data_IF_709224135299
#
_entry.id   IF_709224135299
#
_cell.length_a   1.000
_cell.length_b   1.000
_cell.length_c   1.000
_cell.angle_alpha   90.00
_cell.angle_beta   90.00
_cell.angle_gamma   90.00
#
_symmetry.space_group_name_H-M   'P 1'
#
loop_
_entity.id
_entity.type
_entity.pdbx_description
1 polymer ?
#
# COMPACT_ATOMS: atom_id res chain seq x y z
N UNK A 1 -20.14 -18.15 -15.69
CA UNK A 1 -19.72 -16.70 -15.16
C UNK A 1 -20.64 -16.54 -14.18
N UNK A 2 -20.91 -17.37 -13.02
CA UNK A 2 -21.70 -17.00 -11.46
C UNK A 2 -20.84 -16.51 -10.08
N UNK A 3 -19.65 -15.68 -10.94
CA UNK A 3 -19.30 -15.01 -9.53
C UNK A 3 -20.56 -14.38 -8.86
N UNK A 4 -20.35 -14.68 -6.95
CA UNK A 4 -21.49 -14.34 -6.20
C UNK A 4 -20.52 -13.50 -5.40
N UNK A 5 -21.19 -12.30 -4.78
CA UNK A 5 -20.34 -11.77 -3.80
C UNK A 5 -21.11 -12.10 -2.38
N UNK A 6 -19.84 -12.57 -1.83
CA UNK A 6 -20.09 -13.12 -0.38
C UNK A 6 -19.71 -11.76 0.67
N UNK A 7 -18.66 -11.04 0.68
CA UNK A 7 -18.76 -9.47 1.65
C UNK A 7 -18.50 -8.51 0.47
N UNK A 8 -18.92 -7.01 0.55
CA UNK A 8 -18.71 -6.32 -0.86
C UNK A 8 -17.55 -5.67 -0.36
N UNK A 9 -17.80 -5.20 1.19
CA UNK A 9 -16.86 -3.86 2.06
C UNK A 9 -15.67 -4.98 2.10
N UNK A 10 -15.40 -5.43 2.30
CA UNK A 10 -13.93 -6.38 2.42
C UNK A 10 -13.94 -7.15 1.02
N UNK A 11 -14.45 -6.88 -0.21
CA UNK A 11 -14.33 -7.65 -1.52
C UNK A 11 -14.10 -8.73 -1.12
N UNK A 12 -14.81 -9.48 -1.01
CA UNK A 12 -14.62 -10.90 -1.18
C UNK A 12 -16.07 -11.67 -2.30
N UNK A 13 -15.77 -12.40 -2.77
CA UNK A 13 -16.38 -12.83 -4.24
C UNK A 13 -15.84 -14.12 -3.90
N UNK A 14 -17.35 -15.27 -4.66
CA UNK A 14 -17.16 -16.67 -4.63
C UNK A 14 -17.33 -17.15 -5.64
N UNK A 15 -17.10 -17.61 -6.46
CA UNK A 15 -17.06 -19.08 -7.87
C UNK A 15 -17.23 -20.38 -7.95
N UNK A 16 -17.72 -21.10 -8.70
CA UNK A 16 -17.08 -22.09 -8.82
C UNK A 16 -16.09 -22.38 -9.57
N UNK A 17 -14.69 -23.44 -9.52
CA UNK A 17 -13.54 -23.90 -10.44
C UNK A 17 -13.89 -23.52 -12.03
N UNK A 18 -15.07 -24.19 -12.49
CA UNK A 18 -15.17 -24.18 -14.10
C UNK A 18 -15.54 -22.69 -14.23
N UNK A 19 -15.74 -21.75 -13.15
CA UNK A 19 -16.21 -20.35 -13.77
C UNK A 19 -14.75 -19.06 -13.85
N UNK A 20 -13.70 -20.15 -13.23
CA UNK A 20 -12.76 -18.95 -13.57
C UNK A 20 -11.97 -18.31 -14.67
N UNK A 21 -11.72 -17.75 -15.20
CA UNK A 21 -11.23 -16.98 -16.13
C UNK A 21 -9.61 -18.23 -16.53
N UNK A 22 -9.39 -18.47 -17.92
CA UNK A 22 -7.81 -18.94 -17.79
C UNK A 22 -6.91 -17.67 -17.13
N UNK A 23 -6.97 -16.40 -17.06
CA UNK A 23 -6.30 -15.69 -16.67
C UNK A 23 -5.96 -15.46 -15.16
N UNK A 24 -7.48 -15.97 -14.82
CA UNK A 24 -7.10 -16.30 -13.35
C UNK A 24 -6.94 -17.43 -12.41
N UNK A 25 -6.71 -18.34 -13.80
CA UNK A 25 -6.07 -19.73 -13.46
C UNK A 25 -4.60 -19.52 -13.61
N UNK A 26 -4.51 -18.95 -14.51
CA UNK A 26 -2.25 -18.68 -14.51
C UNK A 26 -2.34 -17.56 -13.03
N UNK A 27 -2.69 -16.93 -12.73
CA UNK A 27 -2.50 -16.40 -11.01
C UNK A 27 -2.66 -17.12 -10.28
N UNK A 28 -3.51 -17.83 -9.93
CA UNK A 28 -3.57 -19.09 -9.02
C UNK A 28 -2.10 -19.54 -8.75
N UNK A 29 -1.60 -20.12 -10.14
CA UNK A 29 -0.70 -21.19 -10.48
C UNK A 29 0.45 -20.31 -9.46
N UNK A 30 0.91 -18.99 -10.68
CA UNK A 30 2.00 -18.02 -10.00
C UNK A 30 2.08 -18.17 -8.04
N UNK A 31 0.72 -18.18 -7.56
CA UNK A 31 0.68 -17.65 -5.95
C UNK A 31 0.89 -18.60 -5.36
N UNK A 32 1.09 -20.11 -6.41
CA UNK A 32 1.20 -21.44 -4.96
C UNK A 32 1.70 -22.42 -5.83
N UNK A 33 2.62 -22.11 -6.50
CA UNK A 33 4.03 -22.86 -7.29
C UNK A 33 3.59 -24.16 -7.64
N UNK A 34 2.64 -24.24 -8.82
CA UNK A 34 2.14 -25.15 -9.33
C UNK A 34 0.72 -25.87 -9.03
N UNK A 35 0.72 -25.34 -7.78
CA UNK A 35 -0.92 -26.65 -6.88
C UNK A 35 -1.41 -26.84 -8.25
N UNK A 36 -2.51 -27.88 -7.74
CA UNK A 36 -3.23 -28.29 -9.33
C UNK A 36 -4.66 -27.41 -8.43
N UNK A 37 -5.52 -27.27 -9.36
CA UNK A 37 -6.55 -26.11 -9.30
C UNK A 37 -7.70 -26.67 -8.81
N UNK A 38 -7.39 -28.21 -8.53
CA UNK A 38 -8.89 -28.48 -7.94
C UNK A 38 -8.62 -28.77 -6.45
N UNK A 39 -7.15 -28.70 -5.53
CA UNK A 39 -7.17 -27.86 -4.68
C UNK A 39 -7.41 -26.49 -4.31
N UNK A 40 -7.71 -25.91 -5.14
CA UNK A 40 -8.02 -24.27 -4.67
C UNK A 40 -8.58 -23.63 -3.68
N UNK A 41 -8.68 -23.46 -3.01
CA UNK A 41 -9.10 -23.09 -1.62
C UNK A 41 -9.55 -21.37 -1.79
N UNK A 42 -8.85 -20.33 -2.04
CA UNK A 42 -8.70 -19.14 -2.35
C UNK A 42 -7.68 -18.83 -2.66
N UNK A 43 -7.84 -18.02 -3.29
CA UNK A 43 -6.46 -16.89 -3.90
C UNK A 43 -7.08 -15.34 -3.43
N UNK A 44 -5.85 -14.73 -4.56
CA UNK A 44 -6.15 -13.21 -4.31
C UNK A 44 -6.16 -12.89 -5.71
N UNK A 45 -7.09 -11.73 -6.33
CA UNK A 45 -6.42 -11.29 -7.25
C UNK A 45 -5.81 -9.44 -7.10
N UNK A 46 -4.71 -9.49 -7.33
CA UNK A 46 -4.03 -8.47 -7.05
C UNK A 46 -4.80 -7.12 -8.41
N UNK A 47 -4.94 -7.04 -9.00
CA UNK A 47 -5.76 -6.48 -10.51
C UNK A 47 -6.39 -5.34 -9.83
N UNK A 48 -7.82 -6.18 -9.41
CA UNK A 48 -8.99 -6.33 -9.27
C UNK A 48 -8.85 -5.79 -7.33
N UNK A 49 -8.27 -6.24 -6.68
CA UNK A 49 -8.17 -6.02 -5.24
C UNK A 49 -9.53 -7.09 -4.52
N UNK A 50 -9.50 -8.74 -5.42
CA UNK A 50 -11.18 -8.80 -4.77
C UNK A 50 -10.39 -10.55 -4.38
N UNK A 51 -10.62 -10.66 -2.98
CA UNK A 51 -10.74 -12.24 -2.66
C UNK A 51 -11.64 -13.29 -3.47
N UNK A 52 -11.07 -14.51 -3.70
CA UNK A 52 -12.03 -14.93 -4.46
C UNK A 52 -12.23 -16.57 -3.23
N UNK A 53 -13.16 -17.17 -3.64
CA UNK A 53 -13.16 -18.57 -3.19
C UNK A 53 -13.74 -19.58 -3.58
N UNK A 54 -13.29 -20.34 -3.21
CA UNK A 54 -13.47 -21.69 -4.29
C UNK A 54 -15.07 -22.20 -3.58
N UNK A 55 -16.04 -21.96 -3.96
CA UNK A 55 -17.40 -22.55 -3.87
C UNK A 55 -17.52 -24.44 -3.93
N UNK A 56 -16.65 -24.78 -4.86
CA UNK A 56 -16.82 -26.19 -4.84
C UNK A 56 -15.86 -27.27 -3.79
N UNK A 57 -15.29 -26.53 -3.02
CA UNK A 57 -14.62 -26.66 -1.70
C UNK A 57 -15.38 -27.01 -0.49
N UNK A 58 -14.82 -28.69 -0.27
CA UNK A 58 -15.45 -29.03 0.84
C UNK A 58 -15.82 -28.02 2.21
N UNK A 59 -14.94 -27.46 2.30
CA UNK A 59 -14.39 -26.37 3.26
C UNK A 59 -14.68 -25.17 2.95
N UNK A 60 -15.73 -24.49 2.13
CA UNK A 60 -15.97 -23.48 1.64
C UNK A 60 -16.65 -22.46 2.91
N UNK A 61 -17.55 -23.45 3.90
CA UNK A 61 -17.81 -22.52 5.24
C UNK A 61 -16.86 -21.89 5.92
N UNK A 62 -15.98 -22.63 5.99
CA UNK A 62 -14.64 -22.82 7.03
C UNK A 62 -13.93 -21.42 6.72
N UNK A 63 -13.29 -21.86 5.15
CA UNK A 63 -12.50 -20.59 4.49
C UNK A 63 -13.19 -18.97 3.99
N UNK A 64 -14.27 -19.50 3.94
CA UNK A 64 -15.31 -18.03 3.85
C UNK A 64 -15.41 -17.72 5.31
N UNK A 65 -15.41 -17.87 6.45
CA UNK A 65 -15.56 -17.52 8.22
C UNK A 65 -14.19 -16.99 8.03
N UNK A 66 -13.13 -17.83 7.71
CA UNK A 66 -11.66 -17.05 8.09
C UNK A 66 -11.67 -16.33 7.14
N UNK A 67 -11.86 -16.03 6.05
CA UNK A 67 -11.48 -14.70 5.24
C UNK A 67 -12.02 -13.67 5.81
N UNK A 68 -13.54 -13.67 6.02
CA UNK A 68 -14.50 -12.74 6.87
C UNK A 68 -13.96 -12.14 7.80
N UNK A 69 -13.50 -12.90 8.59
CA UNK A 69 -13.46 -12.32 10.11
C UNK A 69 -12.00 -12.09 10.34
N UNK A 70 -10.74 -12.88 9.39
CA UNK A 70 -9.27 -12.09 9.52
C UNK A 70 -8.85 -10.74 8.39
N UNK A 71 -10.26 -10.38 7.39
CA UNK A 71 -10.02 -9.32 7.15
C UNK A 71 -10.68 -7.78 7.75
N UNK A 72 -11.72 -8.39 8.62
CA UNK A 72 -11.80 -7.39 9.54
C UNK A 72 -11.73 -7.41 10.90
N UNK A 73 -10.50 -7.97 10.73
CA UNK A 73 -10.26 -8.14 12.36
C UNK A 73 -8.62 -7.14 12.52
N UNK A 74 -8.73 -6.79 13.30
CA UNK A 74 -7.37 -5.69 14.08
C UNK A 74 -6.12 -6.73 14.18
N UNK A 75 -5.51 -6.06 14.53
CA UNK A 75 -3.41 -6.52 14.77
C UNK A 75 -3.99 -7.71 15.91
N UNK A 76 -4.61 -7.46 16.93
CA UNK A 76 -4.69 -8.60 17.82
C UNK A 76 -5.69 -9.79 17.63
N UNK A 77 -6.83 -9.57 16.88
CA UNK A 77 -7.46 -10.40 16.19
C UNK A 77 -6.68 -11.40 15.05
N UNK A 78 -5.93 -11.26 13.92
CA UNK A 78 -5.03 -11.68 13.54
C UNK A 78 -4.10 -12.29 14.06
N UNK A 79 -3.58 -12.02 15.12
CA UNK A 79 -1.91 -12.49 15.26
C UNK A 79 -3.36 -13.59 16.49
N UNK A 80 -4.06 -13.32 17.02
CA UNK A 80 -4.81 -14.95 17.70
C UNK A 80 -5.14 -15.56 16.74
N UNK A 81 -5.60 -15.35 15.74
CA UNK A 81 -6.71 -16.37 14.80
C UNK A 81 -4.90 -17.22 14.04
N UNK A 82 -3.65 -16.29 13.76
CA UNK A 82 -2.61 -17.00 13.58
C UNK A 82 -2.05 -18.31 14.23
N UNK A 83 -2.26 -17.89 15.40
CA UNK A 83 -1.48 -18.82 16.75
C UNK A 83 -2.51 -19.98 16.41
N UNK A 84 -3.95 -19.69 16.68
CA UNK A 84 -5.08 -20.99 16.37
C UNK A 84 -5.52 -21.81 14.95
N UNK A 85 -4.80 -20.82 13.93
CA UNK A 85 -5.00 -21.49 12.75
C UNK A 85 -3.25 -22.93 12.19
N UNK A 86 -2.47 -22.48 13.41
CA UNK A 86 -1.03 -22.67 12.76
C UNK A 86 -0.89 -24.29 12.28
N UNK A 87 -0.47 -24.57 11.11
CA UNK A 87 -0.03 -26.34 10.95
C UNK A 87 -1.90 -26.43 10.19
N UNK A 88 -2.79 -25.97 10.44
CA UNK A 88 -4.02 -25.69 9.63
C UNK A 88 -4.54 -25.17 8.47
N UNK A 89 -4.76 -24.15 8.14
CA UNK A 89 -4.93 -23.07 7.63
C UNK A 89 -3.63 -22.29 7.36
N UNK A 90 -1.99 -22.36 7.81
CA UNK A 90 -1.28 -21.20 6.98
C UNK A 90 -1.28 -21.20 6.01
N UNK A 91 -1.64 -21.56 4.67
CA UNK A 91 -1.24 -20.86 3.20
C UNK A 91 -2.60 -20.05 3.28
N UNK A 92 -3.70 -20.16 4.07
CA UNK A 92 -4.95 -19.06 4.02
C UNK A 92 -4.52 -18.29 4.83
N UNK A 93 -3.92 -17.97 5.85
CA UNK A 93 -3.68 -17.00 6.94
C UNK A 93 -2.21 -15.91 6.14
N UNK A 94 -1.50 -16.89 5.46
CA UNK A 94 -0.45 -15.85 4.86
C UNK A 94 -0.77 -15.52 3.40
N UNK A 95 -2.32 -15.97 2.76
CA UNK A 95 -2.50 -15.24 1.59
C UNK A 95 -3.38 -13.74 2.09
N UNK A 96 -3.82 -14.36 3.01
CA UNK A 96 -4.66 -13.27 3.94
C UNK A 96 -4.31 -11.88 4.66
N UNK A 97 -2.83 -12.44 4.72
CA UNK A 97 -1.78 -11.53 5.48
C UNK A 97 -1.69 -10.53 4.15
N UNK A 98 -1.08 -11.32 3.11
CA UNK A 98 -0.64 -10.54 2.04
C UNK A 98 -1.71 -9.58 1.42
N UNK A 99 -3.13 -9.63 1.21
CA UNK A 99 -4.22 -8.71 0.98
C UNK A 99 -4.32 -8.08 2.21
N UNK A 100 -4.10 -7.85 3.28
CA UNK A 100 -4.02 -6.87 4.01
C UNK A 100 -3.06 -5.78 3.86
N UNK A 101 -2.17 -6.22 3.62
CA UNK A 101 -0.51 -5.69 3.39
C UNK A 101 -0.75 -4.89 2.37
N UNK A 102 -0.96 -5.37 1.35
CA UNK A 102 -1.34 -5.25 -0.04
C UNK A 102 -2.03 -4.00 0.23
N UNK A 103 -3.52 -3.76 0.52
CA UNK A 103 -4.81 -3.39 1.11
C UNK A 103 -3.93 -1.98 2.07
N UNK A 104 -3.12 -2.09 2.75
CA UNK A 104 -2.86 -1.10 3.58
C UNK A 104 -1.28 0.02 2.44
N UNK A 105 -0.59 -1.25 1.57
CA UNK A 105 0.13 -0.37 0.64
C UNK A 105 -0.83 0.70 -0.59
N UNK A 106 -1.80 0.05 -0.88
CA UNK A 106 -2.36 0.50 -1.95
C UNK A 106 -3.34 2.25 -1.08
N UNK A 107 -3.60 2.19 -0.02
CA UNK A 107 -4.09 3.38 0.75
C UNK A 107 -2.64 4.29 0.70
N UNK A 108 -1.50 4.17 0.87
CA UNK A 108 -0.09 4.42 0.97
C UNK A 108 0.03 5.33 -0.56
N UNK A 109 -0.29 4.74 -1.25
CA UNK A 109 -0.08 4.87 -2.83
C UNK A 109 -0.68 5.73 -3.19
N UNK A 110 -1.74 5.97 -3.11
CA UNK A 110 -3.06 6.68 -3.15
C UNK A 110 -2.96 7.99 -2.60
N UNK A 111 -2.64 8.18 -1.43
CA UNK A 111 -1.99 9.53 -0.80
C UNK A 111 -0.87 9.79 -1.00
N UNK A 112 0.25 9.08 -1.61
CA UNK A 112 1.17 9.56 -2.17
C UNK A 112 1.15 10.23 -4.09
N UNK A 113 -0.45 9.19 -4.04
CA UNK A 113 -0.59 10.15 -5.66
C UNK A 113 -0.90 11.76 -5.33
N UNK A 114 -1.30 11.53 -4.57
CA UNK A 114 -2.24 13.10 -4.53
C UNK A 114 -1.36 13.78 -3.89
N UNK A 115 -0.11 13.95 -3.21
CA UNK A 115 0.93 14.56 -2.69
C UNK A 115 1.73 14.77 -4.32
N UNK A 116 2.12 13.91 -4.81
CA UNK A 116 2.82 13.84 -6.07
C UNK A 116 2.25 14.80 -6.78
N UNK A 117 1.27 14.79 -7.15
CA UNK A 117 -0.22 15.92 -7.97
C UNK A 117 0.12 17.23 -7.61
N UNK A 118 0.39 17.51 -5.99
CA UNK A 118 0.38 18.68 -5.25
C UNK A 118 1.44 19.39 -5.93
N UNK A 119 2.79 18.86 -5.42
CA UNK A 119 4.28 18.97 -5.75
C UNK A 119 4.37 19.30 -6.92
N UNK A 120 3.99 18.16 -7.85
CA UNK A 120 3.81 18.61 -9.69
C UNK A 120 3.30 20.36 -10.07
N UNK A 121 2.21 20.83 -8.63
CA UNK A 121 2.37 22.44 -9.04
C UNK A 121 3.13 23.68 -8.35
N UNK A 122 3.80 23.05 -7.92
CA UNK A 122 4.84 23.89 -7.49
C UNK A 122 6.11 24.36 -8.68
N UNK A 123 6.23 25.77 -8.41
CA UNK A 123 7.38 26.31 -9.21
C UNK A 123 8.72 25.36 -9.26
N UNK A 124 9.33 24.86 -10.49
CA UNK A 124 10.65 24.73 -10.30
C UNK A 124 11.78 25.23 -9.67
N UNK A 125 11.43 26.87 -9.93
CA UNK A 125 12.54 27.78 -9.72
C UNK A 125 12.92 28.01 -8.23
N UNK A 126 12.39 27.08 -7.20
CA UNK A 126 13.07 26.85 -5.75
C UNK A 126 13.87 25.66 -5.84
N UNK A 127 13.99 24.24 -6.56
CA UNK A 127 14.65 23.52 -7.23
C UNK A 127 15.54 23.78 -7.67
N UNK A 128 15.55 25.09 -8.64
CA UNK A 128 16.81 25.53 -9.68
C UNK A 128 17.59 26.26 -9.02
N UNK A 129 17.21 26.99 -7.79
CA UNK A 129 18.04 27.83 -6.94
C UNK A 129 19.09 27.43 -5.81
N UNK A 130 18.66 26.03 -5.70
CA UNK A 130 19.20 24.93 -4.46
C UNK A 130 19.99 24.06 -5.24
N UNK A 131 19.99 23.40 -6.75
CA UNK A 131 20.19 22.40 -7.45
C UNK A 131 22.06 21.93 -7.15
N UNK A 132 23.05 23.03 -6.83
CA UNK A 132 24.08 23.13 -6.52
C UNK A 132 24.22 22.23 -4.72
N UNK A 133 23.04 22.75 -3.97
CA UNK A 133 23.11 22.31 -2.76
C UNK A 133 22.87 20.43 -2.66
N UNK A 134 21.54 20.51 -3.37
CA UNK A 134 21.19 18.92 -3.46
C UNK A 134 22.38 17.93 -3.86
N UNK A 135 23.15 18.71 -4.87
CA UNK A 135 23.90 17.42 -5.69
C UNK A 135 24.90 17.43 -4.74
N UNK A 136 25.35 18.49 -3.68
CA UNK A 136 26.44 18.02 -2.58
C UNK A 136 25.65 17.23 -1.57
N UNK A 137 24.48 17.05 -0.88
CA UNK A 137 23.56 16.01 -0.26
C UNK A 137 24.08 14.72 -1.14
N UNK A 138 23.72 15.01 -2.06
CA UNK A 138 23.77 13.40 -2.87
C UNK A 138 25.81 12.90 -3.11
N UNK A 139 26.68 13.93 -3.04
CA UNK A 139 28.00 13.46 -3.42
C UNK A 139 28.20 13.43 -1.59
N UNK A 140 27.89 14.05 -0.74
CA UNK A 140 28.22 13.43 0.40
C UNK A 140 27.76 12.64 1.04
N UNK A 141 26.41 12.23 1.09
CA UNK A 141 25.63 10.82 1.60
C UNK A 141 26.28 10.15 0.66
N UNK A 142 26.23 9.72 -1.01
CA UNK A 142 27.17 8.45 -1.69
C UNK A 142 28.13 8.13 -1.01
N UNK A 143 29.30 9.03 -0.57
CA UNK A 143 30.40 8.75 0.35
C UNK A 143 30.32 7.93 1.40
N UNK A 144 29.04 8.22 2.21
CA UNK A 144 28.66 7.67 3.26
C UNK A 144 28.15 6.36 3.05
N UNK A 145 27.92 5.83 1.61
CA UNK A 145 27.07 4.37 1.52
C UNK A 145 25.49 4.51 2.35
N UNK A 146 25.07 5.44 2.66
CA UNK A 146 23.98 5.84 3.73
C UNK A 146 22.58 6.38 2.95
N UNK A 147 21.75 5.35 2.07
CA UNK A 147 20.34 5.89 1.39
C UNK A 147 19.61 6.36 2.43
N UNK A 148 19.43 5.62 3.94
CA UNK A 148 18.50 6.75 4.58
C UNK A 148 18.90 8.27 4.60
N UNK A 149 20.14 8.76 5.10
CA UNK A 149 20.44 10.16 5.18
C UNK A 149 20.42 10.55 3.89
N UNK A 150 20.62 10.13 2.88
CA UNK A 150 19.83 10.89 1.29
C UNK A 150 18.63 11.24 1.17
N UNK A 151 17.67 11.04 1.77
CA UNK A 151 16.27 11.03 2.12
C UNK A 151 16.16 11.77 2.44
N UNK A 152 16.54 11.50 4.05
CA UNK A 152 16.42 12.05 5.27
C UNK A 152 16.57 14.11 5.85
N UNK A 153 18.21 13.93 4.80
CA UNK A 153 18.54 15.55 4.38
C UNK A 153 18.17 16.57 3.19
N UNK A 154 17.79 15.32 2.42
CA UNK A 154 16.91 16.27 1.16
C UNK A 154 15.59 16.74 1.96
N UNK A 155 14.83 15.52 2.37
CA UNK A 155 13.92 16.47 2.97
C UNK A 155 13.69 17.35 4.36
N UNK A 156 14.96 17.31 5.33
CA UNK A 156 15.17 18.36 6.20
C UNK A 156 15.22 19.84 5.91
N UNK A 157 16.14 20.00 4.57
CA UNK A 157 16.64 20.86 4.04
C UNK A 157 15.48 21.67 3.30
N UNK A 158 14.62 20.74 2.57
CA UNK A 158 13.28 21.54 2.10
C UNK A 158 12.63 22.27 2.90
N UNK A 159 12.23 21.65 4.21
CA UNK A 159 11.97 22.19 5.35
C UNK A 159 12.16 23.30 6.03
N UNK A 160 13.30 23.38 6.24
CA UNK A 160 14.32 24.34 6.76
C UNK A 160 14.12 25.53 5.22
N UNK A 161 13.74 25.14 4.32
CA UNK A 161 13.90 26.58 3.03
C UNK A 161 12.30 27.21 3.05
N UNK A 162 11.14 26.47 4.14
CA UNK A 162 10.04 26.71 3.88
C UNK A 162 9.74 27.27 5.29
N UNK A 163 10.65 27.14 6.22
CA UNK A 163 10.44 27.86 7.37
C UNK A 163 10.89 29.19 7.18
N UNK A 164 12.50 29.25 6.34
CA UNK A 164 12.86 30.67 5.92
C UNK A 164 11.93 31.65 4.89
N UNK A 165 12.10 30.95 4.21
CA UNK A 165 10.51 31.76 3.32
C UNK A 165 9.68 32.52 3.96
N UNK A 166 9.19 31.71 5.17
CA UNK A 166 7.39 31.90 5.74
C UNK A 166 7.85 33.45 7.09
N UNK A 167 9.26 32.94 7.33
CA UNK A 167 9.78 34.23 8.26
C UNK A 167 10.39 35.06 7.21
N UNK A 168 10.97 34.89 6.04
CA UNK A 168 11.37 36.24 5.40
C UNK A 168 9.96 36.95 4.80
N UNK A 169 8.89 36.22 4.48
CA UNK A 169 7.43 36.57 4.21
C UNK A 169 6.64 37.59 5.51
N UNK A 170 6.88 37.12 6.29
CA UNK A 170 6.29 38.02 7.59
C UNK A 170 6.69 39.05 8.25
N UNK A 171 8.63 39.05 7.92
CA UNK A 171 9.06 40.31 8.18
C UNK A 171 8.82 41.68 6.85
N UNK A 172 8.37 40.96 6.09
CA UNK A 172 7.88 41.80 4.63
C UNK A 172 6.88 42.42 5.17
N UNK A 173 5.99 41.79 5.53
CA UNK A 173 4.56 42.30 5.73
C UNK A 173 4.60 42.88 7.03
N UNK A 174 5.66 42.80 7.89
CA UNK A 174 5.27 43.51 9.46
C UNK A 174 6.08 44.87 8.68
N UNK A 175 7.02 44.96 8.01
CA UNK A 175 7.83 46.23 7.33
C UNK A 175 6.59 47.26 6.21
N UNK A 176 5.86 46.32 5.71
CA UNK A 176 4.91 46.70 5.37
C UNK A 176 3.94 47.62 5.80
N UNK A 177 3.19 47.34 7.08
CA UNK A 177 2.17 47.81 7.68
C UNK A 177 3.03 48.97 8.73
N UNK A 178 4.44 49.44 8.60
CA UNK A 178 4.92 50.07 9.66
C UNK A 178 4.70 50.92 8.46
N UNK A 179 4.79 51.15 7.36
CA UNK A 179 5.29 52.08 6.35
C UNK A 179 3.89 52.51 5.99
N UNK A 180 2.79 52.54 6.46
CA UNK A 180 1.21 52.86 6.58
C UNK A 180 0.62 53.74 7.55
N UNK A 181 1.49 53.85 8.80
CA UNK A 181 1.66 54.59 9.80
C UNK A 181 2.20 56.05 9.99
#
# INVERSE_FOLDING_TARGET
MSYKIVNEELRIQSCNIEDLSEETKKLFVEQFEDAPIEILTLFYNPVTDIVILNRDNKGYELYKLTAITYLEGDSELRAAMKEQAKGILDSTIELLEKVVSRREQLKIDKEAEKLIRLLGKQSMNIYIKNIEMLEAFRRINKKANNSFLAYYNTFMYGYIQGIRSERARKKRVGKTNKNIC
#
